data_IF_546325776247
#
_entry.id   IF_546325776247
#
_cell.length_a   1.000
_cell.length_b   1.000
_cell.length_c   1.000
_cell.angle_alpha   90.00
_cell.angle_beta   90.00
_cell.angle_gamma   90.00
#
_symmetry.space_group_name_H-M   'P 1'
#
loop_
_entity.id
_entity.type
_entity.pdbx_description
1 polymer ?
#
# COMPACT_ATOMS: atom_id res chain seq x y z
N UNK A 1 -4.21 7.08 -25.22
CA UNK A 1 -5.81 7.07 -25.15
C UNK A 1 -6.60 6.62 -23.68
N UNK A 2 -7.33 7.12 -23.65
CA UNK A 2 -8.13 7.17 -22.07
C UNK A 2 -8.37 5.67 -21.99
N UNK A 3 -7.57 5.20 -20.67
CA UNK A 3 -7.80 3.49 -20.24
C UNK A 3 -9.19 3.29 -20.09
N UNK A 4 -9.98 2.79 -20.64
CA UNK A 4 -11.80 2.52 -20.56
C UNK A 4 -11.88 1.36 -19.05
N UNK A 5 -12.66 2.83 -17.80
CA UNK A 5 -13.28 2.21 -17.02
C UNK A 5 -14.01 1.29 -16.94
N UNK A 6 -14.23 -0.31 -16.46
CA UNK A 6 -15.51 -0.67 -16.45
C UNK A 6 -15.42 -1.15 -15.14
N UNK A 7 -17.25 -1.24 -14.45
CA UNK A 7 -17.26 -1.68 -13.40
C UNK A 7 -18.58 -2.67 -13.20
N UNK A 8 -18.25 -3.82 -12.41
CA UNK A 8 -18.61 -5.19 -12.73
C UNK A 8 -19.39 -5.09 -10.43
N UNK A 9 -20.63 -6.08 -10.95
CA UNK A 9 -20.71 -6.35 -9.09
C UNK A 9 -21.21 -7.79 -9.29
N UNK A 10 -20.67 -8.64 -8.42
CA UNK A 10 -20.92 -9.44 -8.33
C UNK A 10 -20.94 -10.03 -6.63
N UNK A 11 -22.04 -10.84 -6.25
CA UNK A 11 -21.77 -11.08 -4.45
C UNK A 11 -21.86 -10.13 -3.47
N UNK A 12 -22.43 -8.99 -4.05
CA UNK A 12 -22.18 -7.55 -3.03
C UNK A 12 -20.55 -7.08 -2.72
N UNK A 13 -20.11 -7.39 -3.48
CA UNK A 13 -18.63 -6.94 -4.24
C UNK A 13 -18.82 -6.02 -5.63
N UNK A 14 -18.54 -4.83 -5.61
CA UNK A 14 -18.14 -3.87 -6.83
C UNK A 14 -16.82 -3.80 -7.27
N UNK A 15 -16.35 -4.15 -8.55
CA UNK A 15 -14.54 -4.35 -8.92
C UNK A 15 -14.93 -3.16 -9.55
N UNK A 16 -13.09 -2.97 -9.88
CA UNK A 16 -12.79 -1.96 -11.13
C UNK A 16 -12.14 -2.29 -11.43
N UNK A 17 -11.98 -2.26 -12.91
CA UNK A 17 -11.38 -2.69 -13.75
C UNK A 17 -11.20 -1.80 -15.04
N UNK A 18 -9.76 -2.12 -15.79
CA UNK A 18 -9.53 -0.83 -16.71
C UNK A 18 -9.19 -2.42 -18.28
N UNK A 19 -10.49 -2.26 -18.78
CA UNK A 19 -10.59 -2.50 -20.12
C UNK A 19 -10.33 -4.07 -20.49
N UNK A 20 -10.39 -4.64 -18.91
CA UNK A 20 -9.91 -6.20 -19.50
C UNK A 20 -10.55 -6.60 -17.97
N UNK A 21 -10.33 -8.15 -18.13
CA UNK A 21 -11.04 -8.74 -16.44
C UNK A 21 -10.28 -8.73 -15.22
N UNK A 22 -9.33 -8.15 -15.42
CA UNK A 22 -8.32 -7.69 -14.48
C UNK A 22 -8.90 -7.03 -12.89
N UNK A 23 -9.29 -7.39 -11.69
CA UNK A 23 -9.76 -6.66 -10.44
C UNK A 23 -8.28 -5.89 -10.87
N UNK A 24 -8.87 -4.35 -10.81
CA UNK A 24 -7.99 -3.15 -10.27
C UNK A 24 -8.22 -2.89 -8.70
N UNK A 25 -9.54 -3.15 -8.19
CA UNK A 25 -10.03 -2.76 -7.34
C UNK A 25 -11.34 -3.52 -6.77
N UNK A 26 -11.58 -2.90 -5.35
CA UNK A 26 -12.63 -3.88 -5.02
C UNK A 26 -13.34 -3.46 -3.90
N UNK A 27 -14.50 -3.23 -3.59
CA UNK A 27 -15.13 -2.82 -2.74
C UNK A 27 -16.84 -3.29 -2.30
N UNK A 28 -16.65 -3.83 -0.76
CA UNK A 28 -17.78 -4.62 -0.52
C UNK A 28 -18.93 -3.59 -0.19
N UNK A 29 -20.03 -3.46 -0.79
CA UNK A 29 -21.12 -2.74 -0.41
C UNK A 29 -21.38 -2.30 0.54
N UNK A 30 -21.87 -3.84 1.11
CA UNK A 30 -22.16 -3.56 2.72
C UNK A 30 -21.14 -3.10 3.53
N UNK A 31 -20.06 -2.76 3.16
CA UNK A 31 -18.81 -2.84 3.98
C UNK A 31 -17.66 -1.66 3.71
N UNK A 32 -17.95 -1.09 2.92
CA UNK A 32 -17.23 -0.24 1.95
C UNK A 32 -15.65 0.67 2.86
N UNK A 33 -15.75 0.72 3.77
CA UNK A 33 -14.57 1.24 4.25
C UNK A 33 -13.23 -0.41 4.81
N UNK A 34 -14.00 -1.20 4.62
CA UNK A 34 -12.97 -2.89 4.96
C UNK A 34 -12.52 -2.84 3.80
N UNK A 35 -11.49 -3.47 3.64
CA UNK A 35 -10.09 -3.77 2.53
C UNK A 35 -10.54 -5.49 2.73
N UNK A 36 -11.20 -5.15 1.17
CA UNK A 36 -12.10 -6.11 0.51
C UNK A 36 -10.82 -7.43 -0.29
N UNK A 37 -9.61 -6.97 -1.03
CA UNK A 37 -8.63 -7.64 -1.75
C UNK A 37 -7.48 -8.10 -0.41
N UNK A 38 -7.25 -9.40 -0.94
CA UNK A 38 -6.26 -9.54 0.48
C UNK A 38 -4.70 -8.58 0.58
N UNK A 39 -3.91 -8.05 -0.72
CA UNK A 39 -2.97 -7.35 -0.59
C UNK A 39 -3.07 -6.11 -0.55
N UNK A 40 -4.12 -5.65 -0.05
CA UNK A 40 -4.81 -4.32 0.19
C UNK A 40 -4.15 -4.30 1.72
N UNK A 41 -5.00 -5.47 2.67
CA UNK A 41 -4.75 -5.92 3.82
C UNK A 41 -3.34 -5.95 4.17
N UNK A 42 -2.38 -6.64 3.99
CA UNK A 42 -0.91 -6.82 3.59
C UNK A 42 -0.47 -5.25 3.65
N UNK A 43 -0.33 -4.75 2.75
CA UNK A 43 0.19 -2.91 2.77
C UNK A 43 0.01 -2.47 3.98
N UNK A 44 -1.21 -2.74 4.67
CA UNK A 44 -1.78 -2.07 6.10
C UNK A 44 -0.72 -3.09 6.95
N UNK A 45 0.13 -4.26 6.65
CA UNK A 45 0.75 -4.51 7.83
C UNK A 45 2.30 -3.74 8.11
N UNK A 46 2.32 -2.72 7.17
CA UNK A 46 3.05 -1.71 7.45
C UNK A 46 2.59 -0.74 8.76
N UNK A 47 1.66 -1.22 9.02
CA UNK A 47 1.02 -1.17 10.67
C UNK A 47 1.54 -1.05 11.75
N UNK A 48 2.01 -2.20 11.69
CA UNK A 48 2.57 -3.12 12.64
C UNK A 48 4.06 -3.12 12.53
N UNK A 49 4.65 -2.03 11.89
CA UNK A 49 6.15 -1.63 11.90
C UNK A 49 6.53 -0.61 13.02
N UNK A 50 5.91 0.24 13.28
CA UNK A 50 5.84 1.37 14.06
C UNK A 50 5.02 1.59 15.16
N UNK A 51 5.24 1.98 16.59
CA UNK A 51 4.73 1.50 17.68
C UNK A 51 4.03 2.84 18.14
N UNK A 52 3.28 3.57 17.24
CA UNK A 52 3.17 5.20 17.80
C UNK A 52 1.84 5.35 17.67
N UNK A 53 0.86 5.29 18.72
CA UNK A 53 -0.96 5.97 18.54
C UNK A 53 -0.95 7.31 17.46
N UNK A 54 -0.12 7.73 17.42
CA UNK A 54 -0.82 8.64 16.04
C UNK A 54 -0.08 8.29 14.63
N UNK A 55 0.91 7.46 14.44
CA UNK A 55 1.51 7.15 13.14
C UNK A 55 0.26 6.79 12.35
N UNK A 56 0.23 6.70 11.27
CA UNK A 56 1.43 7.80 10.49
C UNK A 56 0.33 8.83 10.19
N UNK A 57 1.04 9.99 10.05
CA UNK A 57 0.29 11.57 10.29
C UNK A 57 0.65 12.06 8.70
N UNK A 58 1.40 11.80 7.80
CA UNK A 58 1.56 12.02 6.41
C UNK A 58 1.86 10.90 5.52
N UNK A 59 0.65 10.66 4.84
CA UNK A 59 0.72 9.41 3.98
C UNK A 59 0.79 10.05 2.24
N UNK A 60 1.67 9.66 1.51
CA UNK A 60 1.66 9.36 0.22
C UNK A 60 1.15 7.71 -0.04
N UNK A 61 -0.08 8.27 -1.21
CA UNK A 61 -0.61 6.83 -1.88
C UNK A 61 0.01 6.98 -3.80
N UNK A 62 0.83 6.21 -4.18
CA UNK A 62 0.57 6.26 -5.78
C UNK A 62 0.07 5.22 -6.23
N UNK A 63 -1.47 5.64 -6.56
CA UNK A 63 -2.09 5.05 -7.52
C UNK A 63 -3.30 4.80 -6.76
N UNK A 64 -4.69 5.58 -7.07
CA UNK A 64 -5.64 5.37 -5.61
C UNK A 64 -6.61 4.20 -6.03
N UNK A 65 -6.92 3.84 -7.69
CA UNK A 65 -7.66 2.47 -7.57
C UNK A 65 -9.39 2.80 -7.67
N UNK A 66 -9.53 1.36 -6.46
CA UNK A 66 -10.97 1.52 -5.83
C UNK A 66 -11.37 2.52 -4.69
N UNK A 67 -10.36 3.33 -4.12
CA UNK A 67 -9.59 4.06 -3.05
C UNK A 67 -9.71 3.53 -2.09
N UNK A 68 -9.10 2.01 -1.84
CA UNK A 68 -9.72 1.04 -0.76
C UNK A 68 -8.36 1.39 0.21
N UNK A 69 -7.41 2.01 0.17
CA UNK A 69 -6.27 2.14 1.23
C UNK A 69 -6.47 3.62 1.32
N UNK A 70 -6.93 4.07 0.78
CA UNK A 70 -7.30 5.57 0.65
C UNK A 70 -8.56 6.11 1.88
N UNK A 71 -9.86 5.23 1.97
CA UNK A 71 -10.42 5.14 2.56
C UNK A 71 -10.33 4.78 4.01
N UNK A 72 -9.70 3.29 3.89
CA UNK A 72 -9.36 3.03 5.13
C UNK A 72 -8.52 3.73 6.49
N UNK A 73 -7.45 4.23 5.80
CA UNK A 73 -6.37 5.13 6.51
C UNK A 73 -7.54 6.11 7.08
N UNK A 74 -8.42 6.79 5.72
CA UNK A 74 -9.01 7.76 6.25
C UNK A 74 -10.14 8.06 7.47
N UNK A 75 -10.92 6.51 7.58
CA UNK A 75 -11.75 6.42 8.50
C UNK A 75 -10.86 6.23 9.85
N UNK A 76 -10.27 4.98 10.18
CA UNK A 76 -9.33 4.51 11.06
C UNK A 76 -8.07 5.31 11.78
N UNK A 77 -7.40 6.47 10.82
CA UNK A 77 -6.33 7.01 10.75
C UNK A 77 -7.14 8.54 10.95
N UNK A 78 -7.69 9.44 11.70
CA UNK A 78 -8.03 10.97 11.81
C UNK A 78 -7.29 11.69 11.92
N UNK A 79 -6.18 11.32 12.31
CA UNK A 79 -5.40 12.20 12.25
C UNK A 79 -4.14 12.62 10.69
N UNK A 80 -4.06 11.41 9.79
CA UNK A 80 -3.80 11.00 8.68
C UNK A 80 -4.10 12.15 7.89
N UNK A 81 -3.03 12.89 7.44
CA UNK A 81 -3.14 13.78 6.24
C UNK A 81 -2.96 12.93 5.12
N UNK A 82 -3.34 12.84 3.96
CA UNK A 82 -3.33 11.51 2.41
C UNK A 82 -3.20 12.72 1.68
N UNK A 83 -1.91 12.08 0.87
CA UNK A 83 -1.88 12.92 -0.49
C UNK A 83 -1.70 11.83 -1.66
N UNK A 84 -2.85 11.51 -2.15
CA UNK A 84 -2.96 10.49 -3.78
C UNK A 84 -2.45 11.03 -5.04
N UNK A 85 -1.81 10.40 -5.75
CA UNK A 85 -1.21 10.87 -6.62
C UNK A 85 -2.06 9.81 -7.64
N UNK A 86 -2.51 10.27 -8.40
CA UNK A 86 -3.25 9.46 -9.37
C UNK A 86 -3.21 9.91 -11.18
N UNK A 87 -2.86 8.92 -12.21
CA UNK A 87 -2.23 9.30 -13.22
C UNK A 87 -3.52 9.54 -14.28
N UNK A 88 -4.47 8.61 -13.86
CA UNK A 88 -6.09 8.51 -14.55
C UNK A 88 -7.02 9.39 -14.26
N UNK A 89 -7.92 10.82 -14.43
CA UNK A 89 -8.50 11.64 -13.93
C UNK A 89 -9.98 10.59 -14.12
N UNK A 90 -9.92 9.74 -14.78
CA UNK A 90 -10.97 9.15 -14.80
C UNK A 90 -11.49 8.04 -13.65
N UNK A 91 -10.19 7.54 -13.02
CA UNK A 91 -10.06 6.36 -11.75
C UNK A 91 -10.57 7.17 -10.64
N UNK A 92 -10.12 8.68 -10.71
CA UNK A 92 -10.80 9.51 -9.53
C UNK A 92 -11.90 9.89 -9.86
N UNK A 93 -12.84 9.81 -10.99
CA UNK A 93 -14.39 10.55 -11.17
C UNK A 93 -15.22 9.17 -10.80
N UNK A 94 -14.09 7.96 -10.76
CA UNK A 94 -14.95 6.50 -10.95
C UNK A 94 -14.75 5.82 -9.36
N UNK A 95 -14.02 6.41 -8.29
CA UNK A 95 -13.47 6.35 -7.40
C UNK A 95 -14.31 7.10 -6.23
N UNK A 96 -15.12 8.14 -7.23
CA UNK A 96 -16.06 9.18 -6.10
C UNK A 96 -17.24 8.70 -6.44
N UNK A 97 -17.70 8.30 -7.49
CA UNK A 97 -19.03 8.37 -8.07
C UNK A 97 -19.48 6.53 -7.28
N UNK A 98 -18.50 5.83 -7.32
CA UNK A 98 -18.72 3.99 -7.32
C UNK A 98 -18.20 3.47 -6.09
N UNK A 99 -17.15 4.09 -5.64
CA UNK A 99 -16.69 3.62 -4.33
C UNK A 99 -15.99 4.48 -3.39
N UNK A 100 -17.25 5.52 -2.95
CA UNK A 100 -17.28 6.45 -1.42
C UNK A 100 -15.82 7.16 -1.48
N UNK A 101 -15.10 7.24 -2.37
CA UNK A 101 -14.09 8.22 -1.71
C UNK A 101 -14.97 9.39 -1.30
N UNK A 102 -14.12 9.40 0.15
CA UNK A 102 -14.77 10.47 0.43
C UNK A 102 -13.92 12.06 0.31
N UNK A 103 -14.66 12.97 0.14
CA UNK A 103 -14.92 14.55 -0.28
C UNK A 103 -14.26 15.43 1.07
N UNK A 104 -13.25 15.50 1.35
CA UNK A 104 -12.33 16.45 2.57
C UNK A 104 -11.31 16.69 1.79
N UNK A 105 -11.07 17.93 1.46
CA UNK A 105 -10.04 18.55 0.89
C UNK A 105 -8.97 18.89 2.28
N UNK A 106 -9.42 19.12 3.43
CA UNK A 106 -8.42 19.16 4.42
C UNK A 106 -7.52 18.16 4.73
N UNK A 107 -7.94 16.92 4.26
CA UNK A 107 -6.86 15.76 4.88
C UNK A 107 -6.90 14.86 3.41
N UNK A 108 -7.56 14.96 2.28
CA UNK A 108 -7.36 13.73 1.36
C UNK A 108 -6.81 15.02 0.13
N UNK A 109 -5.77 14.93 0.19
CA UNK A 109 -4.72 16.33 -1.30
C UNK A 109 -4.58 14.95 -2.25
N UNK A 110 -5.35 15.56 -3.45
CA UNK A 110 -5.84 14.46 -4.67
C UNK A 110 -5.15 15.15 -5.48
N UNK A 111 -4.07 14.50 -6.26
CA UNK A 111 -2.84 15.03 -7.11
C UNK A 111 -3.00 14.53 -8.55
N UNK A 112 -3.56 15.00 -9.76
CA UNK A 112 -3.44 14.38 -11.21
C UNK A 112 -2.37 14.59 -11.41
N UNK A 113 -1.35 13.43 -11.11
CA UNK A 113 0.19 13.54 -11.94
C UNK A 113 0.97 11.70 -11.91
N UNK A 114 1.74 11.87 -12.67
CA UNK A 114 2.84 10.97 -12.59
C UNK A 114 3.54 10.78 -11.50
N UNK A 115 3.53 9.50 -11.02
CA UNK A 115 3.89 9.08 -9.19
C UNK A 115 5.49 9.41 -9.52
N UNK A 116 6.04 9.04 -10.57
CA UNK A 116 7.62 9.08 -10.36
C UNK A 116 8.05 10.54 -10.32
N UNK A 117 7.52 11.33 -11.44
CA UNK A 117 7.29 13.01 -11.41
C UNK A 117 7.12 13.33 -10.04
N UNK A 118 6.23 13.09 -9.29
CA UNK A 118 5.33 13.98 -8.21
C UNK A 118 6.80 13.34 -6.93
N UNK A 119 7.17 12.16 -6.64
CA UNK A 119 8.26 12.32 -5.92
C UNK A 119 9.73 12.56 -6.37
N UNK A 120 9.72 12.92 -7.40
CA UNK A 120 11.39 13.68 -7.83
C UNK A 120 11.17 15.12 -7.82
N UNK A 121 10.12 15.51 -7.70
CA UNK A 121 9.63 16.82 -8.21
C UNK A 121 9.47 17.89 -6.40
N UNK A 122 8.82 16.99 -5.16
CA UNK A 122 8.57 17.07 -3.96
C UNK A 122 9.94 17.41 -3.27
N UNK A 123 9.85 18.07 -2.09
CA UNK A 123 10.56 18.03 -0.97
C UNK A 123 9.95 17.45 0.41
N UNK A 124 8.61 17.26 0.61
CA UNK A 124 7.89 16.68 1.01
C UNK A 124 8.73 15.50 2.01
N UNK A 125 8.16 15.85 3.23
CA UNK A 125 8.54 14.01 3.98
C UNK A 125 7.23 13.36 4.61
N UNK A 126 7.05 11.93 4.50
CA UNK A 126 6.29 10.75 4.33
C UNK A 126 6.71 10.16 5.81
N UNK A 127 5.60 9.74 6.36
CA UNK A 127 5.58 8.34 7.17
C UNK A 127 4.79 6.80 6.76
N UNK A 128 4.61 7.39 5.89
CA UNK A 128 4.07 6.04 4.96
C UNK A 128 3.77 6.51 3.69
N UNK A 129 4.52 5.69 2.59
CA UNK A 129 4.54 5.77 0.88
C UNK A 129 4.23 4.42 0.92
N UNK A 130 3.17 4.39 -0.20
CA UNK A 130 2.07 3.41 -0.23
C UNK A 130 2.54 3.70 -1.86
N UNK A 131 2.76 2.69 -2.65
CA UNK A 131 3.40 2.38 -4.05
C UNK A 131 2.52 1.25 -4.69
N UNK A 132 0.94 1.97 -5.27
CA UNK A 132 0.15 0.63 -5.39
C UNK A 132 0.02 1.00 -7.60
N UNK A 133 0.72 1.38 -7.90
CA UNK A 133 0.46 1.64 -9.40
C UNK A 133 0.96 0.57 -10.44
N UNK A 134 -0.20 0.59 -11.11
CA UNK A 134 0.54 0.10 -12.48
C UNK A 134 -0.65 0.20 -13.48
N UNK A 135 -0.24 -0.47 -14.66
CA UNK A 135 -0.78 0.18 -16.49
C UNK A 135 -1.83 -1.13 -16.51
N UNK A 136 -2.52 -0.58 -17.49
CA UNK A 136 -3.66 -1.72 -18.23
C UNK A 136 -2.87 -3.18 -17.77
N UNK A 137 -1.77 -3.50 -18.34
CA UNK A 137 -0.73 -4.67 -18.43
C UNK A 137 -0.80 -5.03 -16.89
N UNK A 138 -0.72 -4.56 -15.80
CA UNK A 138 -0.38 -4.94 -14.87
C UNK A 138 1.46 -4.35 -14.71
N UNK A 139 1.73 -3.74 -15.26
CA UNK A 139 3.46 -3.35 -15.24
C UNK A 139 3.67 -1.93 -14.68
N UNK A 140 4.25 -2.02 -13.40
CA UNK A 140 4.30 -0.98 -12.90
C UNK A 140 5.55 0.00 -13.67
N UNK A 141 6.28 0.08 -14.29
CA UNK A 141 6.83 0.85 -15.52
C UNK A 141 7.74 1.59 -14.88
N UNK A 142 8.14 3.19 -14.77
CA UNK A 142 8.80 4.03 -14.11
C UNK A 142 8.83 3.84 -12.66
N UNK A 143 7.85 3.21 -11.86
CA UNK A 143 7.46 2.82 -10.33
C UNK A 143 8.64 1.89 -9.91
N UNK A 144 9.22 1.01 -10.49
CA UNK A 144 9.32 0.12 -10.49
C UNK A 144 11.37 -0.16 -11.19
N UNK A 145 11.82 0.89 -10.64
CA UNK A 145 12.96 1.04 -10.40
C UNK A 145 14.39 1.71 -9.56
N UNK A 146 15.18 1.41 -9.56
CA UNK A 146 16.15 1.86 -8.81
C UNK A 146 16.28 3.32 -8.47
N UNK A 147 16.15 4.45 -9.24
CA UNK A 147 15.97 5.61 -9.08
C UNK A 147 14.96 6.11 -7.97
N UNK A 148 14.09 5.52 -8.72
CA UNK A 148 12.46 5.70 -8.40
C UNK A 148 12.15 5.48 -6.91
N UNK A 149 13.07 3.96 -6.29
CA UNK A 149 13.24 3.75 -4.35
C UNK A 149 13.78 4.42 -3.71
N UNK A 150 14.94 5.09 -4.86
CA UNK A 150 16.33 5.72 -4.15
C UNK A 150 15.45 7.28 -3.61
N UNK A 151 14.77 7.41 -4.81
CA UNK A 151 13.86 9.13 -4.82
C UNK A 151 12.71 9.03 -3.35
N UNK A 152 11.82 7.50 -3.57
CA UNK A 152 11.28 7.41 -2.19
C UNK A 152 12.17 7.33 -0.90
N UNK A 153 12.86 7.13 -0.96
CA UNK A 153 13.41 7.16 0.45
C UNK A 153 14.48 8.44 0.86
N UNK A 154 14.17 9.39 0.04
CA UNK A 154 14.62 10.74 0.38
C UNK A 154 13.50 11.57 0.79
N UNK A 155 12.17 10.47 0.69
CA UNK A 155 10.65 11.35 0.70
C UNK A 155 10.56 10.48 2.26
N UNK A 156 11.29 9.69 2.96
CA UNK A 156 10.55 9.51 4.12
C UNK A 156 11.28 9.99 5.48
N UNK A 157 10.21 10.38 6.48
CA UNK A 157 10.63 10.18 8.04
C UNK A 157 11.39 9.87 8.14
N UNK A 158 12.07 10.48 9.55
CA UNK A 158 13.15 9.34 10.23
C UNK A 158 11.82 8.02 10.57
N UNK A 159 11.03 7.89 10.99
CA UNK A 159 10.15 7.18 11.08
C UNK A 159 9.39 6.32 9.91
N UNK A 160 10.15 6.68 9.27
CA UNK A 160 9.32 6.44 7.33
C UNK A 160 8.89 5.11 7.19
N UNK A 161 8.07 4.41 6.64
CA UNK A 161 8.12 3.48 5.75
C UNK A 161 7.55 3.13 4.49
N UNK A 162 8.08 2.96 3.49
CA UNK A 162 7.07 2.45 2.29
C UNK A 162 6.91 1.41 2.25
N UNK A 163 5.52 0.95 1.47
CA UNK A 163 5.13 -0.55 1.41
C UNK A 163 5.28 -0.44 -0.18
N UNK A 164 5.03 -1.69 -1.19
CA UNK A 164 5.15 -1.43 -2.01
C UNK A 164 4.05 -3.04 -2.65
N UNK A 165 3.33 -2.78 -3.32
CA UNK A 165 2.59 -3.68 -4.33
C UNK A 165 3.12 -4.77 -5.20
N UNK A 166 3.98 -5.61 -5.07
CA UNK A 166 4.53 -6.39 -6.52
C UNK A 166 3.89 -7.43 -6.57
N UNK A 167 3.09 -7.56 -8.11
CA UNK A 167 2.98 -8.55 -8.90
C UNK A 167 3.23 -8.77 -10.30
N UNK A 168 3.38 -10.07 -10.75
CA UNK A 168 4.09 -11.03 -11.86
C UNK A 168 4.73 -11.99 -11.52
N UNK A 169 5.63 -12.28 -12.03
CA UNK A 169 6.46 -14.01 -12.32
C UNK A 169 7.21 -14.07 -11.40
N UNK A 170 7.37 -14.84 -10.26
CA UNK A 170 8.72 -14.86 -9.19
C UNK A 170 10.09 -14.39 -9.36
N UNK A 171 10.45 -14.37 -10.97
CA UNK A 171 11.81 -14.08 -11.09
C UNK A 171 11.64 -12.19 -11.02
N UNK A 172 10.19 -11.66 -11.55
CA UNK A 172 10.54 -10.32 -11.64
C UNK A 172 9.77 -9.60 -10.08
N UNK A 173 9.49 -10.88 -9.57
CA UNK A 173 8.87 -9.81 -8.47
C UNK A 173 10.68 -9.85 -7.47
N UNK A 174 11.66 -10.91 -7.51
CA UNK A 174 12.59 -10.75 -6.87
C UNK A 174 13.51 -9.70 -7.48
N UNK A 175 13.37 -9.12 -9.31
CA UNK A 175 14.17 -8.43 -9.64
C UNK A 175 13.72 -6.91 -8.76
N UNK A 176 12.54 -7.13 -8.99
CA UNK A 176 11.69 -5.70 -8.54
C UNK A 176 12.42 -5.58 -7.21
N UNK A 177 12.11 -6.19 -6.11
CA UNK A 177 12.67 -6.28 -4.76
C UNK A 177 14.09 -6.38 -4.34
N UNK A 178 15.04 -6.53 -5.33
CA UNK A 178 16.57 -5.99 -5.26
C UNK A 178 16.89 -4.80 -5.71
N UNK A 179 15.76 -3.94 -6.17
CA UNK A 179 15.71 -2.69 -6.55
C UNK A 179 15.95 -1.93 -5.31
N UNK A 180 14.31 -1.98 -4.66
CA UNK A 180 13.78 -1.79 -3.09
C UNK A 180 15.22 -2.16 -2.44
N UNK A 181 15.76 -3.27 -1.87
CA UNK A 181 16.88 -3.72 -1.18
C UNK A 181 17.84 -2.39 -1.40
N UNK A 182 18.36 -2.26 -2.57
CA UNK A 182 20.01 -1.88 -3.15
C UNK A 182 19.17 -0.12 -2.64
N UNK A 183 17.97 0.39 -2.90
CA UNK A 183 17.40 2.01 -2.93
C UNK A 183 17.71 1.87 -1.04
N UNK A 184 17.29 1.00 -0.16
CA UNK A 184 17.39 1.31 1.06
C UNK A 184 18.99 0.35 1.62
N UNK A 185 19.82 0.72 1.48
CA UNK A 185 20.74 -0.24 1.77
C UNK A 185 20.34 -1.71 2.52
N UNK A 186 19.91 -2.45 1.77
CA UNK A 186 18.91 -3.76 2.48
C UNK A 186 18.33 -3.73 3.44
N UNK A 187 17.91 -2.50 4.44
CA UNK A 187 16.66 -2.03 5.05
C UNK A 187 15.37 -2.53 4.48
N UNK A 188 15.31 -3.40 3.83
CA UNK A 188 13.88 -3.85 3.01
C UNK A 188 13.74 -5.31 3.19
N UNK A 189 12.56 -5.84 3.83
CA UNK A 189 11.71 -7.38 3.48
C UNK A 189 10.82 -7.57 2.47
N UNK A 190 10.92 -8.51 2.49
CA UNK A 190 9.80 -9.35 1.49
C UNK A 190 8.89 -10.39 2.01
N UNK A 191 7.44 -10.30 2.35
CA UNK A 191 6.25 -11.07 2.59
C UNK A 191 6.17 -11.99 1.66
N UNK A 192 5.90 -13.41 2.30
CA UNK A 192 5.61 -14.26 1.11
C UNK A 192 4.35 -13.90 0.15
N UNK A 193 4.40 -14.21 -0.67
CA UNK A 193 3.31 -13.95 -1.68
C UNK A 193 1.71 -14.32 -1.22
N UNK A 194 1.13 -13.58 -1.51
CA UNK A 194 -0.75 -13.91 -0.97
C UNK A 194 -0.93 -15.01 -1.79
N UNK A 195 -2.61 -15.74 -1.84
CA UNK A 195 -2.90 -16.20 -2.38
C UNK A 195 -3.97 -15.67 -3.70
N UNK A 196 -4.04 -14.53 -4.13
CA UNK A 196 -3.98 -13.37 -5.52
C UNK A 196 -2.36 -13.35 -6.00
N UNK A 197 -1.80 -13.95 -5.61
CA UNK A 197 -0.17 -13.59 -6.43
C UNK A 197 0.58 -12.29 -6.25
N UNK A 198 -0.25 -11.44 -5.52
CA UNK A 198 0.65 -9.73 -5.07
C UNK A 198 1.63 -10.56 -4.13
N UNK A 199 3.11 -9.73 -3.80
CA UNK A 199 3.90 -9.68 -2.84
C UNK A 199 3.98 -8.16 -2.50
N UNK A 200 4.37 -8.41 -1.21
CA UNK A 200 4.32 -6.73 -0.05
C UNK A 200 5.81 -6.89 -0.22
N UNK A 201 6.57 -5.91 -0.33
CA UNK A 201 7.63 -5.46 0.00
C UNK A 201 7.66 -4.46 1.12
N UNK A 202 8.52 -4.37 2.16
CA UNK A 202 8.79 -3.28 2.78
C UNK A 202 9.90 -2.44 2.93
N UNK A 203 10.39 -1.65 3.41
CA UNK A 203 11.50 -0.66 3.28
C UNK A 203 11.54 0.10 4.55
N UNK A 204 12.27 0.81 5.19
CA UNK A 204 12.32 1.57 6.23
C UNK A 204 13.66 2.85 5.46
N UNK A 205 13.34 3.72 6.24
CA UNK A 205 14.80 4.76 6.34
C UNK A 205 14.72 5.55 8.25
N UNK A 206 15.73 6.01 8.49
CA UNK A 206 15.83 6.38 9.82
C UNK A 206 15.81 5.85 10.77
N UNK A 207 14.79 5.39 11.78
CA UNK A 207 15.04 4.72 12.99
C UNK A 207 14.80 3.18 12.58
N UNK A 208 15.49 2.15 13.25
CA UNK A 208 15.86 0.78 12.71
C UNK A 208 14.38 0.23 13.35
N UNK A 209 13.88 -1.00 12.97
CA UNK A 209 12.70 -1.16 13.01
C UNK A 209 13.34 -2.37 14.00
N UNK A 210 12.61 -2.98 14.76
CA UNK A 210 12.60 -4.13 15.75
C UNK A 210 11.40 -4.77 16.32
N UNK A 211 11.01 -5.67 15.94
CA UNK A 211 9.59 -5.93 16.69
C UNK A 211 9.67 -7.16 17.06
N UNK A 212 9.49 -7.90 17.93
CA UNK A 212 9.01 -9.45 18.24
C UNK A 212 8.20 -9.46 17.92
N UNK A 213 7.94 -10.76 17.30
CA UNK A 213 6.80 -12.01 17.10
C UNK A 213 5.62 -11.56 17.43
N UNK A 214 5.51 -12.05 18.76
CA UNK A 214 4.43 -11.97 19.79
C UNK A 214 3.91 -10.40 19.68
N UNK A 215 4.60 -9.69 19.57
CA UNK A 215 4.61 -8.06 19.89
C UNK A 215 3.55 -7.81 18.55
N UNK A 216 4.35 -8.26 17.53
CA UNK A 216 3.90 -7.60 16.16
C UNK A 216 1.97 -8.76 16.03
N UNK A 217 1.87 -10.08 16.86
CA UNK A 217 0.76 -10.61 17.21
C UNK A 217 -0.39 -9.69 17.70
N UNK A 218 0.18 -9.12 18.73
CA UNK A 218 -0.60 -8.06 19.88
C UNK A 218 -1.44 -7.46 19.23
N UNK A 219 -0.29 -6.41 18.36
CA UNK A 219 -0.68 -5.42 17.79
C UNK A 219 -1.60 -5.56 16.59
N UNK A 220 -1.85 -6.70 16.04
CA UNK A 220 -2.22 -7.08 14.84
C UNK A 220 -3.73 -7.18 15.42
N UNK A 221 -4.06 -7.90 16.57
CA UNK A 221 -4.80 -8.40 17.48
C UNK A 221 -5.64 -6.69 18.01
N UNK A 222 -4.99 -6.05 18.78
CA UNK A 222 -5.52 -4.96 18.40
C UNK A 222 -6.19 -4.43 17.17
N UNK A 223 -5.29 -3.90 16.42
CA UNK A 223 -5.60 -3.23 15.06
C UNK A 223 -7.15 -4.28 14.39
N UNK A 224 -7.25 -5.73 15.02
CA UNK A 224 -8.14 -6.32 13.96
C UNK A 224 -9.74 -5.75 14.75
N UNK A 225 -9.59 -5.61 16.14
CA UNK A 225 -10.35 -5.35 17.29
C UNK A 225 -10.63 -3.30 17.13
N UNK A 226 -9.60 -2.77 16.89
CA UNK A 226 -10.22 -1.25 16.45
C UNK A 226 -10.99 -1.06 14.96
N UNK A 227 -10.49 -2.16 13.90
CA UNK A 227 -10.96 -1.36 12.37
C UNK A 227 -11.20 -2.35 11.94
N UNK A 228 -11.26 -3.81 11.98
CA UNK A 228 -11.39 -4.88 11.53
C UNK A 228 -10.65 -5.30 10.30
N UNK A 229 -9.74 -4.94 10.55
CA UNK A 229 -8.29 -5.67 9.66
C UNK A 229 -7.52 -7.13 10.69
N UNK A 230 -8.05 -8.11 9.70
CA UNK A 230 -7.66 -9.26 10.02
C UNK A 230 -6.16 -9.50 9.01
N UNK A 231 -5.41 -9.30 9.74
CA UNK A 231 -3.07 -9.80 9.53
C UNK A 231 -3.01 -10.94 9.72
N UNK A 232 -4.01 -11.91 11.11
CA UNK A 232 -3.17 -12.82 11.29
C UNK A 232 -2.74 -13.95 10.15
N UNK A 233 -3.99 -14.26 8.91
CA UNK A 233 -3.23 -14.84 8.47
C UNK A 233 -2.06 -14.48 7.50
N UNK A 234 -1.70 -13.19 7.22
CA UNK A 234 -0.30 -13.03 6.75
C UNK A 234 0.74 -12.89 7.82
N UNK A 235 0.43 -13.10 9.49
CA UNK A 235 1.51 -13.49 10.33
C UNK A 235 1.96 -15.06 10.20
N UNK A 236 0.89 -15.77 10.01
CA UNK A 236 0.48 -17.17 9.83
C UNK A 236 1.68 -17.43 8.62
N UNK A 237 1.68 -16.62 7.41
CA UNK A 237 2.34 -16.74 6.40
C UNK A 237 3.70 -16.70 6.66
N UNK A 238 4.07 -15.58 7.52
CA UNK A 238 5.09 -15.14 7.51
C UNK A 238 5.92 -16.04 8.86
N UNK A 239 5.62 -16.40 9.64
CA UNK A 239 5.90 -17.38 10.18
C UNK A 239 6.58 -18.95 10.17
N UNK A 240 5.68 -18.97 9.03
CA UNK A 240 5.89 -20.28 8.30
C UNK A 240 7.47 -20.29 7.38
N UNK A 241 7.40 -18.76 6.50
CA UNK A 241 8.67 -18.47 5.80
C UNK A 241 9.36 -18.44 6.24
N UNK A 242 9.43 -18.07 8.26
CA UNK A 242 10.98 -18.29 8.58
C UNK A 242 11.56 -16.83 8.18
N UNK A 243 10.69 -15.51 8.18
CA UNK A 243 10.90 -14.53 7.77
C UNK A 243 11.80 -13.70 9.15
N UNK A 244 11.42 -14.01 10.31
CA UNK A 244 11.91 -13.42 11.95
C UNK A 244 12.88 -14.22 11.69
N UNK A 245 13.96 -13.09 12.08
CA UNK A 245 15.26 -13.81 12.58
C UNK A 245 15.31 -13.89 14.56
N UNK A 246 15.39 -14.82 15.04
CA UNK A 246 15.06 -15.56 16.24
C UNK A 246 13.82 -14.47 16.84
N UNK A 247 12.77 -15.03 16.52
CA UNK A 247 11.81 -14.53 16.83
C UNK A 247 11.14 -12.45 16.50
N UNK A 248 12.16 -12.27 16.02
CA UNK A 248 11.95 -10.36 15.36
C UNK A 248 12.21 -10.28 14.00
N UNK A 249 11.24 -9.77 13.80
CA UNK A 249 11.37 -8.86 12.45
C UNK A 249 12.21 -7.39 12.60
N UNK A 250 13.14 -7.44 11.66
CA UNK A 250 14.24 -6.21 11.92
C UNK A 250 14.29 -5.62 10.61
N UNK A 251 14.51 -4.68 10.29
CA UNK A 251 14.44 -3.55 9.32
C UNK A 251 15.63 -2.36 9.36
#
# INVERSE_FOLDING_TARGET
MTTPIDISEQAGVRYLHFGSTWVQGAMRIARPWNLELEYTREMMASLLLRDESRWPRKVLLIGLGAASLTKFLYRNYPLAHLTIIEIEPAVVAAARQFFKLPEDDKRINMVIADGVEYVLGTDKKFDLILVDGFNEHAHPGGLNTLPFYQACRTRLSEQGVMAVNLIGLSRGVMGSFAHIAKAFDDRALMFPSCESGNTIAFAADGDPISIAFDDMKECAQQLKTATGLNLLPTLTRLAQAKTCLNDTLVM
#
